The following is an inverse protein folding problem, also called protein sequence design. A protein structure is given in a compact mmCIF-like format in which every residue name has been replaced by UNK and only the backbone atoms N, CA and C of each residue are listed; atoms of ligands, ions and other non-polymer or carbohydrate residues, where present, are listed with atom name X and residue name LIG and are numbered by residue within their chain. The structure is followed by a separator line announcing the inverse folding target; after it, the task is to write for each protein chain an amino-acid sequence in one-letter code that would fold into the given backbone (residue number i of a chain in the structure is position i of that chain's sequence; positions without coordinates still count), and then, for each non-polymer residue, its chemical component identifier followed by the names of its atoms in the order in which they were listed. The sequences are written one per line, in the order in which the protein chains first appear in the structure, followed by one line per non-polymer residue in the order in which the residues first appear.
data_IF_060714137397
#
_entry.id   IF_060714137397
#
_cell.length_a   1.000
_cell.length_b   1.000
_cell.length_c   1.000
_cell.angle_alpha   90.00
_cell.angle_beta   90.00
_cell.angle_gamma   90.00
#
_symmetry.space_group_name_H-M   'P 1'
#
loop_
_entity.id
_entity.type
_entity.pdbx_description
1 polymer ?
#
# COMPACT_ATOMS: atom_id res chain seq x y z
N UNK A 1 -10.28 -0.93 -26.35
CA UNK A 1 -10.24 -1.50 -24.95
C UNK A 1 -10.34 -2.65 -24.39
N UNK A 2 -9.31 -2.99 -23.84
CA UNK A 2 -8.84 -4.49 -22.90
C UNK A 2 -9.83 -4.60 -22.17
N UNK A 3 -10.51 -6.33 -22.29
CA UNK A 3 -11.67 -6.32 -21.07
C UNK A 3 -10.16 -7.06 -20.13
N UNK A 4 -10.57 -6.62 -18.94
CA UNK A 4 -9.92 -7.01 -17.90
C UNK A 4 -10.86 -7.77 -16.73
N UNK A 5 -11.04 -9.00 -15.70
CA UNK A 5 -11.45 -9.66 -14.82
C UNK A 5 -10.71 -9.20 -13.14
N UNK A 6 -11.47 -8.26 -12.95
CA UNK A 6 -10.40 -8.28 -11.66
C UNK A 6 -10.68 -9.20 -10.58
N UNK A 7 -9.42 -9.59 -9.86
CA UNK A 7 -9.77 -10.69 -8.86
C UNK A 7 -8.84 -10.21 -7.34
N UNK A 8 -9.53 -10.52 -5.95
CA UNK A 8 -8.37 -10.02 -4.48
C UNK A 8 -7.23 -10.78 -5.21
N UNK A 9 -5.74 -10.31 -4.98
CA UNK A 9 -4.82 -11.16 -4.93
C UNK A 9 -4.33 -11.65 -3.65
N UNK A 10 -4.21 -13.20 -3.16
CA UNK A 10 -3.39 -13.49 -1.42
C UNK A 10 -5.13 -14.36 -0.69
N UNK A 11 -6.15 -14.25 -1.44
CA UNK A 11 -7.24 -14.52 -1.09
C UNK A 11 -6.85 -16.26 -0.17
N UNK A 12 -6.62 -16.76 -1.38
CA UNK A 12 -5.68 -18.39 -1.20
C UNK A 12 -4.48 -18.75 -0.21
N UNK A 13 -3.65 -17.81 -0.02
CA UNK A 13 -2.53 -17.88 0.52
C UNK A 13 -3.20 -17.43 2.02
N UNK A 14 -3.77 -16.67 2.09
CA UNK A 14 -4.28 -16.30 3.57
C UNK A 14 -5.43 -17.56 4.59
N UNK A 15 -6.00 -17.86 2.86
CA UNK A 15 -6.24 -19.17 4.20
C UNK A 15 -5.38 -20.67 3.94
N UNK A 16 -4.30 -20.38 3.74
CA UNK A 16 -3.42 -21.74 3.45
C UNK A 16 -3.18 -21.00 4.81
N UNK A 17 -2.75 -20.38 5.45
CA UNK A 17 -1.93 -19.70 6.30
C UNK A 17 -3.42 -19.92 7.89
N UNK A 18 -4.13 -19.34 6.98
CA UNK A 18 -5.28 -19.94 8.74
C UNK A 18 -5.48 -21.36 8.89
N UNK A 19 -5.25 -22.19 7.75
CA UNK A 19 -5.21 -23.33 8.32
C UNK A 19 -4.52 -24.44 9.10
N UNK A 20 -3.04 -23.43 9.02
CA UNK A 20 -2.03 -23.91 9.43
C UNK A 20 -2.13 -23.25 10.97
N UNK A 21 -2.42 -22.00 10.80
CA UNK A 21 -2.37 -21.53 12.48
C UNK A 21 -3.78 -22.54 12.88
N UNK A 22 -4.87 -23.13 12.93
CA UNK A 22 -5.34 -24.25 12.73
C UNK A 22 -5.59 -24.97 13.59
N UNK A 23 -4.73 -26.04 12.65
CA UNK A 23 -3.46 -27.24 12.50
C UNK A 23 -2.60 -27.28 13.99
N UNK A 24 -1.56 -26.20 14.00
CA UNK A 24 -0.62 -25.89 15.15
C UNK A 24 -1.64 -25.68 15.95
N UNK A 25 -2.90 -25.07 16.34
CA UNK A 25 -3.58 -24.74 17.60
C UNK A 25 -3.78 -25.98 17.97
N UNK A 26 -4.04 -26.90 16.99
CA UNK A 26 -5.29 -28.05 17.36
C UNK A 26 -3.99 -29.18 17.93
N UNK A 27 -2.76 -28.92 17.50
CA UNK A 27 -1.85 -30.21 17.87
C UNK A 27 -1.53 -29.63 19.55
N UNK A 28 -0.99 -28.48 19.75
CA UNK A 28 -0.58 -27.85 20.74
C UNK A 28 -1.99 -28.19 21.78
N UNK A 29 -3.01 -28.39 21.62
CA UNK A 29 -4.64 -28.45 22.66
C UNK A 29 -4.33 -29.88 22.64
N UNK A 30 -4.31 -30.65 21.46
CA UNK A 30 -4.06 -31.96 22.00
C UNK A 30 -3.11 -32.51 22.90
N UNK A 31 -1.82 -32.37 22.47
CA UNK A 31 -0.29 -32.22 23.26
C UNK A 31 -1.03 -32.86 24.58
N UNK A 32 -0.91 -31.21 25.09
CA UNK A 32 -1.61 -30.89 26.53
C UNK A 32 -2.93 -31.71 27.40
N UNK A 33 -4.21 -31.82 26.17
CA UNK A 33 -4.59 -32.58 26.96
C UNK A 33 -4.42 -34.08 26.74
N UNK A 34 -3.26 -35.26 25.84
CA UNK A 34 -2.90 -36.19 25.90
C UNK A 34 -2.07 -36.34 27.41
N UNK A 35 -1.32 -35.30 27.14
CA UNK A 35 -0.01 -35.24 28.22
C UNK A 35 -0.91 -35.52 29.79
N UNK A 36 -1.57 -34.28 29.95
CA UNK A 36 -2.48 -34.53 31.22
C UNK A 36 -3.42 -35.75 31.53
N UNK A 37 -3.70 -36.55 30.38
CA UNK A 37 -4.48 -37.81 30.49
C UNK A 37 -3.66 -38.74 30.83
N UNK A 38 -2.39 -38.85 30.34
CA UNK A 38 -1.44 -39.78 30.71
C UNK A 38 -0.78 -39.74 31.95
N UNK A 39 -0.93 -38.31 32.55
CA UNK A 39 -0.28 -37.96 33.89
C UNK A 39 -1.38 -37.99 35.09
N UNK A 40 -2.18 -38.25 35.24
CA UNK A 40 -3.64 -37.60 36.10
C UNK A 40 -4.70 -38.64 35.74
N UNK A 41 -4.95 -39.59 34.58
CA UNK A 41 -5.85 -40.41 34.62
C UNK A 41 -6.88 -40.33 33.64
N UNK A 42 -7.67 -40.74 33.52
CA UNK A 42 -9.49 -40.27 32.97
C UNK A 42 -10.10 -39.79 34.25
N UNK A 43 -10.80 -38.67 34.08
CA UNK A 43 -11.61 -37.89 34.83
C UNK A 43 -11.25 -37.06 36.21
N UNK A 44 -10.25 -36.73 36.55
CA UNK A 44 -9.99 -35.96 38.00
C UNK A 44 -10.46 -34.48 37.08
N UNK A 45 -10.34 -33.55 38.35
CA UNK A 45 -10.73 -32.62 38.76
C UNK A 45 -9.68 -31.95 37.89
N UNK A 46 -7.68 -32.13 38.05
CA UNK A 46 -7.20 -31.16 37.37
C UNK A 46 -7.04 -31.44 35.71
N UNK A 47 -7.67 -32.94 35.47
CA UNK A 47 -7.60 -33.29 34.34
C UNK A 47 -8.53 -31.82 33.50
N UNK A 48 -9.89 -31.88 34.06
CA UNK A 48 -11.17 -30.97 33.34
C UNK A 48 -10.47 -29.81 33.30
N UNK A 49 -9.96 -29.18 34.41
CA UNK A 49 -8.98 -27.73 34.59
C UNK A 49 -8.51 -27.51 33.24
N UNK A 50 -7.33 -28.35 33.80
CA UNK A 50 -6.31 -28.26 32.57
C UNK A 50 -6.91 -28.68 31.13
N UNK A 51 -7.81 -29.23 30.89
CA UNK A 51 -8.70 -29.44 29.40
C UNK A 51 -9.45 -27.69 29.09
N UNK A 52 -10.09 -27.39 29.92
CA UNK A 52 -10.57 -26.00 29.32
C UNK A 52 -9.46 -24.84 29.50
N UNK A 53 -8.64 -25.08 30.12
CA UNK A 53 -6.96 -24.03 29.74
C UNK A 53 -6.69 -24.22 29.06
N UNK A 54 -6.51 -24.91 27.89
CA UNK A 54 -5.53 -25.65 26.81
C UNK A 54 -6.79 -25.55 25.65
N UNK A 55 -8.33 -25.45 26.01
CA UNK A 55 -8.99 -24.96 25.25
C UNK A 55 -8.75 -23.24 24.72
N UNK A 56 -9.01 -22.62 25.66
CA UNK A 56 -8.89 -21.23 25.80
C UNK A 56 -7.27 -21.17 24.98
N UNK A 57 -6.50 -21.35 25.60
CA UNK A 57 -4.86 -21.80 24.79
C UNK A 57 -5.10 -21.27 23.86
N UNK A 58 -5.92 -22.62 22.82
CA UNK A 58 -5.79 -22.99 21.34
C UNK A 58 -6.41 -22.14 20.38
N UNK A 59 -7.33 -21.31 21.56
CA UNK A 59 -8.17 -20.09 20.92
C UNK A 59 -7.71 -18.64 20.75
N UNK A 60 -6.53 -18.44 21.64
CA UNK A 60 -5.49 -17.27 22.11
C UNK A 60 -4.51 -17.96 20.63
N UNK A 61 -3.69 -18.54 20.84
CA UNK A 61 -2.98 -18.87 19.68
C UNK A 61 -3.53 -18.65 18.27
N UNK A 62 -4.76 -18.94 18.16
CA UNK A 62 -5.40 -19.00 16.48
C UNK A 62 -5.87 -17.57 16.41
N UNK A 63 -6.22 -16.80 16.90
CA UNK A 63 -6.27 -15.40 17.46
C UNK A 63 -4.90 -14.66 16.90
N UNK A 64 -4.30 -14.76 18.07
CA UNK A 64 -3.16 -14.40 17.92
C UNK A 64 -1.97 -14.68 16.31
N UNK A 65 -2.19 -15.23 15.67
CA UNK A 65 -1.85 -16.19 14.61
C UNK A 65 -2.40 -15.40 13.47
N UNK A 66 -4.27 -15.53 13.63
CA UNK A 66 -4.48 -14.69 12.55
C UNK A 66 -4.27 -13.04 12.01
N UNK A 67 -4.35 -12.86 13.55
CA UNK A 67 -3.87 -11.29 13.39
C UNK A 67 -2.75 -10.88 13.10
N UNK A 68 -1.93 -11.99 13.27
CA UNK A 68 -0.19 -11.49 13.23
C UNK A 68 0.28 -11.71 11.79
N UNK A 69 -0.85 -13.14 10.99
CA UNK A 69 -0.56 -12.58 9.52
C UNK A 69 -0.98 -12.38 8.46
N UNK A 70 -2.80 -11.42 9.24
CA UNK A 70 -3.13 -10.55 8.38
C UNK A 70 -2.59 -9.26 8.50
N UNK A 71 -1.95 -8.87 9.34
CA UNK A 71 -1.04 -7.62 9.40
C UNK A 71 -0.10 -7.47 8.58
N UNK A 72 0.83 -9.17 9.08
CA UNK A 72 2.24 -8.87 8.01
C UNK A 72 2.24 -9.22 6.73
N UNK A 73 1.27 -10.24 6.17
CA UNK A 73 1.33 -10.11 4.67
C UNK A 73 1.02 -8.93 4.06
N UNK A 74 0.06 -8.53 4.53
CA UNK A 74 -0.74 -7.82 4.11
C UNK A 74 -0.01 -6.49 3.33
N UNK A 75 1.36 -5.83 3.56
CA UNK A 75 2.21 -5.50 3.56
C UNK A 75 3.49 -6.26 1.99
N UNK A 76 3.53 -7.65 1.59
CA UNK A 76 4.13 -8.16 1.01
C UNK A 76 3.21 -8.47 -0.55
N UNK A 77 1.81 -8.66 -0.21
CA UNK A 77 0.80 -8.90 -1.67
C UNK A 77 0.08 -7.61 -2.25
N UNK A 78 0.48 -8.07 -3.84
CA UNK A 78 -0.88 -7.19 -4.29
C UNK A 78 -2.18 -6.93 -3.69
N UNK A 79 -3.50 -6.14 -3.99
CA UNK A 79 -4.35 -5.86 -3.65
C UNK A 79 -5.38 -6.70 -4.59
N UNK A 80 -4.96 -6.17 -5.80
CA UNK A 80 -5.69 -6.66 -6.71
C UNK A 80 -4.59 -7.08 -7.74
N UNK A 81 -5.80 -8.54 -8.61
CA UNK A 81 -5.38 -8.98 -9.90
C UNK A 81 -6.03 -8.82 -11.12
N UNK A 82 -5.90 -8.12 -11.60
CA UNK A 82 -6.76 -8.05 -12.83
C UNK A 82 -5.54 -9.36 -13.91
N UNK A 83 -6.50 -9.86 -15.10
CA UNK A 83 -6.05 -10.43 -15.84
C UNK A 83 -6.59 -10.04 -17.00
N UNK A 84 -5.53 -9.66 -17.70
CA UNK A 84 -5.82 -9.41 -19.33
C UNK A 84 -6.36 -10.20 -20.56
N UNK A 85 -7.15 -9.84 -21.43
CA UNK A 85 -7.75 -11.07 -22.47
C UNK A 85 -7.76 -9.89 -23.30
N UNK A 86 -7.56 -10.01 -24.77
CA UNK A 86 -7.94 -9.51 -26.11
C UNK A 86 -8.31 -10.66 -26.48
N UNK A 87 -9.61 -10.51 -27.60
CA UNK A 87 -10.12 -11.60 -28.15
C UNK A 87 -10.40 -12.97 -27.58
N UNK A 88 -10.76 -12.90 -25.86
CA UNK A 88 -11.11 -14.51 -25.59
C UNK A 88 -9.89 -14.67 -24.75
N UNK A 89 -8.36 -14.33 -25.65
CA UNK A 89 -7.25 -14.78 -25.35
C UNK A 89 -6.57 -14.04 -24.12
N UNK A 90 -6.07 -14.91 -23.30
CA UNK A 90 -5.30 -13.99 -22.18
C UNK A 90 -3.74 -14.05 -22.69
N UNK A 91 -3.81 -12.70 -22.71
CA UNK A 91 -2.47 -12.23 -22.83
C UNK A 91 -1.41 -11.58 -21.77
N UNK A 92 -2.14 -11.70 -20.62
CA UNK A 92 -0.73 -11.21 -18.93
C UNK A 92 -1.46 -11.16 -18.28
N UNK A 93 -1.32 -10.37 -17.29
CA UNK A 93 -1.87 -9.64 -15.77
C UNK A 93 -1.11 -8.66 -15.58
N UNK A 94 -2.28 -8.20 -14.79
CA UNK A 94 -1.82 -6.89 -13.87
C UNK A 94 -1.71 -6.80 -12.90
N UNK A 95 -1.11 -6.49 -11.34
CA UNK A 95 -1.16 -6.95 -9.94
C UNK A 95 -0.96 -5.59 -9.28
N UNK A 96 -1.76 -4.61 -8.85
CA UNK A 96 -2.00 -3.31 -8.16
C UNK A 96 -1.91 -3.63 -6.61
N UNK A 97 -0.82 -2.52 -5.92
CA UNK A 97 -1.26 -2.89 -4.51
C UNK A 97 -0.90 -0.75 -4.60
N UNK A 98 -1.77 -0.73 -3.06
CA UNK A 98 -1.34 0.77 -2.59
C UNK A 98 -0.74 0.46 -1.05
N UNK A 99 0.14 1.12 -0.55
CA UNK A 99 0.28 0.80 0.96
C UNK A 99 1.60 2.28 1.41
N UNK A 100 1.01 2.28 2.82
CA UNK A 100 1.50 3.41 3.55
C UNK A 100 2.62 2.84 4.22
N UNK A 101 3.90 3.75 3.76
CA UNK A 101 5.29 3.36 4.15
C UNK A 101 6.12 4.38 4.76
N UNK A 102 6.46 3.91 5.93
CA UNK A 102 7.82 4.80 6.99
C UNK A 102 8.62 5.48 6.00
N UNK A 103 9.32 5.99 6.15
CA UNK A 103 10.33 6.76 5.35
C UNK A 103 11.80 5.93 5.40
N UNK A 104 11.82 4.86 6.43
CA UNK A 104 13.21 4.23 6.41
C UNK A 104 13.07 2.71 5.66
N UNK A 105 11.37 2.48 4.70
CA UNK A 105 11.36 1.69 3.83
C UNK A 105 11.40 2.27 2.65
N UNK A 106 11.57 3.80 2.61
CA UNK A 106 12.18 4.04 1.18
C UNK A 106 12.85 3.82 0.26
N UNK A 107 13.30 3.45 -0.49
CA UNK A 107 14.42 3.30 -1.72
C UNK A 107 15.43 4.81 -1.33
N UNK A 108 16.89 4.79 -1.33
CA UNK A 108 17.69 5.74 -1.28
C UNK A 108 18.25 6.66 -2.63
N UNK A 109 17.76 5.98 -3.37
CA UNK A 109 17.79 6.21 -5.00
C UNK A 109 16.12 7.30 -5.06
N UNK A 110 14.92 6.74 -4.69
CA UNK A 110 14.04 7.24 -4.71
C UNK A 110 14.01 8.74 -3.98
N UNK A 111 14.56 8.33 -2.62
CA UNK A 111 15.28 9.72 -1.50
C UNK A 111 15.71 10.65 -1.82
N UNK A 112 17.09 10.41 -2.60
CA UNK A 112 17.78 11.61 -3.52
C UNK A 112 17.16 12.31 -4.32
N UNK A 113 16.58 11.10 -5.33
CA UNK A 113 15.52 12.77 -6.42
C UNK A 113 14.32 13.05 -6.25
N UNK A 114 13.84 12.93 -4.92
CA UNK A 114 12.89 13.46 -4.48
C UNK A 114 13.10 14.66 -3.79
N UNK A 115 14.45 14.86 -3.64
CA UNK A 115 15.35 16.43 -3.10
C UNK A 115 14.59 17.16 -2.14
N UNK A 116 14.59 17.24 -1.16
CA UNK A 116 14.18 17.95 -0.11
C UNK A 116 14.70 19.31 0.30
N UNK A 117 14.00 20.23 -0.01
CA UNK A 117 14.80 21.69 0.10
C UNK A 117 14.80 21.60 1.61
N UNK A 118 15.68 22.03 2.10
CA UNK A 118 16.26 22.48 3.67
C UNK A 118 14.86 24.06 3.64
N UNK A 119 14.66 24.60 3.07
CA UNK A 119 13.29 25.44 3.42
C UNK A 119 11.78 25.15 3.88
N UNK A 120 11.94 23.92 2.92
CA UNK A 120 10.16 23.05 3.06
C UNK A 120 10.26 22.42 4.79
N UNK A 121 11.41 22.05 4.71
CA UNK A 121 11.74 21.23 6.52
C UNK A 121 11.80 21.95 7.47
N UNK A 122 12.36 22.91 7.00
CA UNK A 122 12.31 24.15 8.38
C UNK A 122 10.95 24.79 8.73
N UNK A 123 10.19 24.71 7.89
CA UNK A 123 8.39 25.44 8.21
C UNK A 123 7.50 23.84 8.50
N UNK A 124 8.04 22.84 8.39
CA UNK A 124 7.48 21.61 8.67
C UNK A 124 8.05 20.62 9.68
N UNK A 125 8.03 21.45 10.59
CA UNK A 125 8.76 21.05 12.43
C UNK A 125 8.14 19.70 12.58
N UNK A 126 6.88 19.92 12.50
CA UNK A 126 5.92 19.05 13.95
C UNK A 126 5.24 17.67 12.78
N UNK A 127 5.38 17.54 11.55
CA UNK A 127 4.45 17.37 10.80
C UNK A 127 5.42 16.04 9.66
N UNK A 128 4.74 15.10 9.43
CA UNK A 128 5.64 13.88 9.26
C UNK A 128 5.28 13.37 7.80
N UNK A 129 5.87 13.95 6.82
CA UNK A 129 5.68 13.44 5.37
C UNK A 129 4.78 11.94 5.47
N UNK A 130 3.33 11.76 4.94
CA UNK A 130 3.26 10.36 4.55
C UNK A 130 3.12 9.85 3.15
N UNK A 131 3.94 9.15 3.15
CA UNK A 131 4.74 8.25 2.24
C UNK A 131 3.82 7.40 1.63
N UNK A 132 2.50 7.36 0.29
CA UNK A 132 2.30 6.46 -0.19
C UNK A 132 2.93 6.06 -1.22
N UNK A 133 3.22 4.24 -1.01
CA UNK A 133 3.30 3.83 -2.39
C UNK A 133 2.64 2.69 -2.97
N UNK A 134 2.52 3.03 -4.05
CA UNK A 134 1.37 2.54 -5.28
C UNK A 134 2.81 1.96 -5.88
N UNK A 135 2.23 -0.09 -6.16
CA UNK A 135 3.10 -0.50 -6.97
C UNK A 135 2.65 -1.11 -7.73
N UNK A 136 2.89 -0.95 -9.19
CA UNK A 136 2.41 -1.96 -10.14
C UNK A 136 3.21 -2.47 -10.64
N UNK A 137 2.86 -4.54 -11.15
CA UNK A 137 3.22 -5.05 -11.64
C UNK A 137 2.62 -5.56 -12.91
N UNK A 138 3.28 -5.44 -14.37
CA UNK A 138 2.46 -5.83 -15.72
C UNK A 138 3.64 -7.22 -16.29
N UNK A 139 2.80 -8.13 -16.15
CA UNK A 139 3.61 -9.21 -17.21
C UNK A 139 2.43 -9.15 -18.30
N UNK A 140 3.61 -9.23 -19.62
CA UNK A 140 2.67 -9.50 -20.78
C UNK A 140 3.09 -10.87 -21.41
N UNK A 141 2.57 -11.65 -21.92
CA UNK A 141 3.22 -12.80 -22.69
C UNK A 141 2.58 -12.72 -24.21
N UNK A 142 4.21 -12.27 -24.81
CA UNK A 142 4.68 -11.92 -26.57
C UNK A 142 3.70 -13.08 -27.07
N UNK A 143 3.94 -14.11 -26.85
CA UNK A 143 3.51 -15.49 -27.65
C UNK A 143 2.15 -15.23 -27.81
N UNK A 144 1.47 -14.91 -26.89
CA UNK A 144 -0.43 -14.50 -26.69
C UNK A 144 -0.63 -13.64 -27.48
N UNK A 145 0.13 -12.52 -27.56
CA UNK A 145 -0.41 -11.09 -28.20
C UNK A 145 -0.34 -11.17 -29.50
N UNK A 146 0.54 -12.24 -30.46
CA UNK A 146 0.72 -12.20 -31.56
C UNK A 146 -0.62 -13.52 -31.82
N UNK A 147 -0.51 -14.13 -31.28
CA UNK A 147 -1.53 -14.93 -31.61
C UNK A 147 -2.90 -14.37 -31.85
N UNK A 148 -2.83 -13.08 -31.11
CA UNK A 148 -4.11 -12.31 -31.20
C UNK A 148 -4.93 -11.58 -32.21
N UNK A 149 -3.28 -11.04 -32.99
CA UNK A 149 -3.33 -9.78 -33.85
C UNK A 149 -2.58 -10.22 -35.43
N UNK A 150 -3.15 -10.02 -36.26
CA UNK A 150 -2.49 -10.20 -37.47
C UNK A 150 -1.10 -9.33 -37.54
N UNK A 151 -1.28 -8.14 -36.82
CA UNK A 151 -0.08 -7.23 -36.68
C UNK A 151 0.91 -7.39 -35.80
N UNK A 152 1.78 -7.21 -35.70
CA UNK A 152 3.03 -6.84 -34.36
C UNK A 152 2.39 -6.18 -33.07
N UNK A 153 1.88 -6.45 -32.34
CA UNK A 153 1.52 -5.67 -31.33
C UNK A 153 2.80 -4.51 -30.65
N UNK A 154 3.19 -3.17 -30.82
CA UNK A 154 4.36 -2.57 -30.68
C UNK A 154 4.61 -2.62 -29.09
N UNK A 155 3.21 -2.34 -28.10
CA UNK A 155 3.59 -2.62 -26.34
C UNK A 155 1.85 -2.44 -25.92
N UNK A 156 2.09 -2.32 -24.81
CA UNK A 156 0.96 -1.65 -23.53
C UNK A 156 0.92 -0.45 -23.31
N UNK A 157 -0.09 0.36 -23.88
CA UNK A 157 0.21 2.00 -23.25
C UNK A 157 -1.11 2.00 -21.70
N UNK A 158 -0.11 2.18 -20.76
CA UNK A 158 -0.75 2.44 -19.60
C UNK A 158 -1.11 3.49 -19.13
N UNK A 159 -2.31 3.82 -18.69
CA UNK A 159 -2.50 5.00 -18.22
C UNK A 159 -2.91 5.34 -16.94
N UNK A 160 -2.21 5.91 -15.66
CA UNK A 160 -2.23 5.54 -14.18
C UNK A 160 -2.93 7.37 -14.25
N UNK A 161 -4.44 7.27 -13.34
CA UNK A 161 -5.32 8.31 -13.23
C UNK A 161 -5.07 8.42 -11.41
N UNK A 162 -4.45 9.68 -11.08
CA UNK A 162 -4.62 9.72 -9.62
C UNK A 162 -5.85 10.94 -9.66
N UNK A 163 -6.39 11.04 -8.64
CA UNK A 163 -7.54 11.56 -8.25
C UNK A 163 -7.42 12.63 -6.96
N UNK A 164 -6.99 13.62 -6.85
CA UNK A 164 -6.83 14.75 -5.68
C UNK A 164 -7.89 14.70 -5.32
N UNK A 165 -9.29 15.53 -5.89
CA UNK A 165 -10.08 15.82 -5.03
C UNK A 165 -10.19 15.65 -4.34
N UNK A 166 -10.30 14.21 -3.55
CA UNK A 166 -10.76 14.13 -1.69
C UNK A 166 -9.65 14.53 -0.92
N UNK A 167 -8.53 15.15 -1.56
CA UNK A 167 -7.60 15.48 -0.51
C UNK A 167 -7.59 17.39 -0.47
N UNK A 168 -8.33 17.74 -1.54
CA UNK A 168 -8.59 19.69 -1.63
C UNK A 168 -9.80 19.61 -0.80
N UNK A 169 -10.50 18.95 -0.93
CA UNK A 169 -11.89 19.08 0.19
C UNK A 169 -11.57 19.71 1.26
N UNK A 170 -10.88 18.92 2.00
CA UNK A 170 -10.64 18.63 3.34
C UNK A 170 -9.47 19.88 3.94
N UNK A 171 -8.93 20.84 2.43
CA UNK A 171 -8.13 21.80 2.95
C UNK A 171 -8.83 23.31 3.59
N UNK A 172 -7.78 23.93 4.42
CA UNK A 172 -7.86 25.31 5.29
C UNK A 172 -8.42 26.30 4.13
N UNK A 173 -8.86 27.55 4.04
CA UNK A 173 -9.08 28.38 3.27
C UNK A 173 -7.88 29.40 2.34
N UNK A 174 -8.08 28.56 1.16
CA UNK A 174 -6.58 28.91 0.04
C UNK A 174 -6.27 30.89 0.14
N UNK A 175 -6.57 31.63 1.24
CA UNK A 175 -6.37 33.02 1.33
C UNK A 175 -5.77 32.89 2.80
N UNK A 176 -4.92 33.75 2.84
CA UNK A 176 -4.29 33.86 4.16
C UNK A 176 -3.82 35.02 3.79
N UNK A 177 -3.85 36.34 5.01
CA UNK A 177 -3.13 37.25 5.07
C UNK A 177 -1.84 37.00 5.28
N UNK A 178 -0.72 37.67 4.69
CA UNK A 178 0.32 38.35 5.10
C UNK A 178 0.37 39.55 5.48
N UNK A 179 1.46 39.88 6.81
CA UNK A 179 1.80 41.09 7.15
C UNK A 179 3.09 41.19 6.51
N UNK A 180 3.22 42.18 6.31
CA UNK A 180 4.72 42.98 5.70
C UNK A 180 4.72 44.36 6.15
N UNK A 181 5.65 45.17 6.56
CA UNK A 181 6.29 45.97 7.27
C UNK A 181 6.31 47.30 6.32
N UNK A 182 5.20 48.21 6.81
CA UNK A 182 5.27 49.43 5.33
C UNK A 182 5.56 50.73 6.32
N UNK A 183 6.41 51.18 5.28
CA UNK A 183 7.00 52.56 6.15
C UNK A 183 6.50 53.85 6.40
N UNK A 184 5.33 53.82 5.99
CA UNK A 184 4.42 54.93 6.05
C UNK A 184 3.34 54.48 6.90
N UNK A 185 1.98 53.66 7.17
CA UNK A 185 1.66 52.76 7.78
C UNK A 185 2.01 51.75 8.67
N UNK A 186 2.89 51.65 9.10
CA UNK A 186 3.74 50.50 9.74
C UNK A 186 3.43 49.15 9.06
N UNK A 187 2.25 48.70 8.67
CA UNK A 187 2.19 47.34 8.42
C UNK A 187 1.13 47.51 7.24
N UNK A 188 1.04 46.63 6.18
CA UNK A 188 0.06 46.29 5.14
C UNK A 188 -0.56 44.72 4.86
N UNK A 189 -1.37 44.30 4.88
CA UNK A 189 -2.01 43.33 4.44
C UNK A 189 -2.16 42.65 3.02
N UNK A 190 -1.01 41.68 3.13
CA UNK A 190 -1.36 41.16 1.38
C UNK A 190 -1.75 39.82 1.00
N UNK A 191 -3.17 39.43 0.72
CA UNK A 191 -4.04 38.68 0.77
C UNK A 191 -3.07 37.38 -0.07
N UNK A 192 -2.54 36.34 0.29
CA UNK A 192 -1.80 35.55 -0.51
C UNK A 192 -2.26 34.19 -0.41
N UNK A 193 -2.25 33.70 -1.68
CA UNK A 193 -2.65 32.24 -1.85
C UNK A 193 -1.71 30.57 -0.67
N UNK A 194 -2.48 30.47 -0.08
CA UNK A 194 -2.14 28.81 0.65
C UNK A 194 -1.93 27.55 -0.42
N UNK A 195 -0.62 27.75 -0.93
CA UNK A 195 -0.24 25.95 -1.58
C UNK A 195 0.49 24.68 -0.98
N UNK A 196 -0.14 23.29 -1.38
CA UNK A 196 0.51 22.36 -0.78
C UNK A 196 1.12 21.60 -2.04
N UNK A 197 2.27 21.19 -1.68
CA UNK A 197 2.68 19.93 -2.34
C UNK A 197 2.62 18.47 -2.11
N UNK A 198 2.06 18.16 -3.24
CA UNK A 198 2.58 16.93 -3.61
C UNK A 198 3.60 16.33 -4.51
N UNK A 199 4.34 15.44 -3.94
CA UNK A 199 5.59 15.07 -4.18
C UNK A 199 5.61 13.43 -5.26
N UNK A 200 5.37 13.43 -6.58
CA UNK A 200 5.46 12.07 -6.97
C UNK A 200 6.61 11.97 -7.25
N UNK A 201 7.24 10.76 -7.45
CA UNK A 201 8.36 10.03 -7.99
C UNK A 201 8.13 8.55 -8.35
N UNK A 202 7.77 8.66 -9.54
CA UNK A 202 7.57 7.32 -10.55
C UNK A 202 8.91 6.57 -10.64
N UNK A 203 8.98 5.20 -10.33
CA UNK A 203 9.85 4.47 -10.51
C UNK A 203 9.38 3.29 -11.60
N UNK A 204 10.22 3.30 -12.91
CA UNK A 204 9.95 2.14 -13.51
C UNK A 204 11.13 1.19 -13.82
N UNK A 205 10.93 0.24 -13.56
CA UNK A 205 11.78 -1.29 -13.74
C UNK A 205 11.91 -2.00 -14.87
N UNK A 206 12.88 -1.73 -15.71
CA UNK A 206 12.22 -3.49 -16.93
C UNK A 206 13.46 -3.26 -16.90
N UNK A 207 13.74 -4.50 -17.89
CA UNK A 207 14.72 -5.74 -18.02
C UNK A 207 16.20 -4.97 -17.32
N UNK A 208 15.93 -4.66 -16.08
CA UNK A 208 17.35 -4.35 -15.23
C UNK A 208 17.69 -2.62 -15.25
N UNK A 209 16.83 -2.32 -16.22
CA UNK A 209 17.03 -0.70 -16.33
C UNK A 209 15.85 0.07 -15.36
N UNK A 210 16.42 0.81 -14.56
CA UNK A 210 15.56 1.78 -13.57
C UNK A 210 15.80 3.28 -14.02
N UNK A 211 14.19 4.24 -14.82
CA UNK A 211 14.25 5.12 -14.71
C UNK A 211 13.66 5.82 -13.60
N UNK A 212 13.87 6.63 -13.01
CA UNK A 212 13.24 7.82 -12.34
C UNK A 212 12.72 9.22 -13.00
N UNK A 213 11.16 9.14 -12.46
CA UNK A 213 10.75 10.37 -13.02
C UNK A 213 10.31 11.10 -11.57
N UNK A 214 10.68 12.50 -11.42
CA UNK A 214 10.06 13.32 -10.68
C UNK A 214 8.91 14.66 -10.91
N UNK A 215 7.99 14.34 -10.32
CA UNK A 215 7.13 15.33 -10.38
C UNK A 215 6.30 16.14 -9.24
N UNK A 216 6.07 17.28 -8.96
CA UNK A 216 5.29 18.04 -8.28
C UNK A 216 4.59 18.75 -8.52
N UNK A 217 3.52 18.36 -7.79
CA UNK A 217 1.90 18.69 -8.27
C UNK A 217 1.74 19.64 -7.16
N UNK A 218 1.40 20.89 -7.50
CA UNK A 218 0.90 21.89 -6.49
C UNK A 218 -0.36 22.03 -6.68
N UNK A 219 -1.06 22.18 -5.35
CA UNK A 219 -2.62 21.96 -5.11
C UNK A 219 -2.75 23.52 -4.02
N UNK A 220 -3.88 23.63 -4.24
CA UNK A 220 -4.96 24.56 -3.05
C UNK A 220 -5.98 24.24 -3.38
N UNK A 221 -7.28 24.79 -2.00
CA UNK A 221 -8.28 24.37 -1.97
C UNK A 221 -9.37 24.81 -3.45
N UNK A 222 -8.84 25.06 -4.36
CA UNK A 222 -9.23 25.31 -5.55
C UNK A 222 -9.27 23.84 -6.51
N UNK A 223 -8.22 23.31 -6.27
CA UNK A 223 -7.54 22.05 -7.09
C UNK A 223 -6.33 22.28 -7.38
N UNK A 224 -5.66 21.58 -8.90
CA UNK A 224 -3.96 21.80 -9.15
C UNK A 224 -4.12 23.20 -9.78
N UNK A 225 -3.12 23.67 -9.46
CA UNK A 225 -2.01 24.67 -9.77
C UNK A 225 -1.36 24.48 -10.76
N UNK A 226 -0.51 23.80 -10.85
CA UNK A 226 0.72 23.64 -11.47
C UNK A 226 1.01 22.39 -11.58
N UNK A 227 1.82 21.12 -12.60
CA UNK A 227 2.47 20.28 -12.04
C UNK A 227 3.87 20.49 -12.72
N UNK A 228 4.68 20.79 -12.49
CA UNK A 228 6.29 20.79 -12.25
C UNK A 228 7.18 19.36 -12.65
N UNK A 229 8.10 19.36 -13.40
CA UNK A 229 8.30 17.85 -13.88
C UNK A 229 9.95 18.30 -13.79
N UNK A 230 11.19 17.33 -13.53
CA UNK A 230 12.43 17.20 -13.43
C UNK A 230 12.72 16.12 -13.73
#
# INVERSE_FOLDING_TARGET
FLKGKKKRDGVLVEQIYFSLAAGISMIFATTIAFSFQQTYGNFTMPFFVALVISYMLKDRIKELSRYYFAHKLGSRYFDHKTEMALNNQEIGFIKEAMDFIPNEKVPSNVMKVRDRSAILEANNRFDTEKIILYRKLVSLNRQSLDLCSKYPTAGMNDIIRLNVMNYVQKMDNPIVPLYYPDQETGYQIVKSERIYYINMVVQLIHDGETQLRRYRVILNRKGIREIEKF
#
